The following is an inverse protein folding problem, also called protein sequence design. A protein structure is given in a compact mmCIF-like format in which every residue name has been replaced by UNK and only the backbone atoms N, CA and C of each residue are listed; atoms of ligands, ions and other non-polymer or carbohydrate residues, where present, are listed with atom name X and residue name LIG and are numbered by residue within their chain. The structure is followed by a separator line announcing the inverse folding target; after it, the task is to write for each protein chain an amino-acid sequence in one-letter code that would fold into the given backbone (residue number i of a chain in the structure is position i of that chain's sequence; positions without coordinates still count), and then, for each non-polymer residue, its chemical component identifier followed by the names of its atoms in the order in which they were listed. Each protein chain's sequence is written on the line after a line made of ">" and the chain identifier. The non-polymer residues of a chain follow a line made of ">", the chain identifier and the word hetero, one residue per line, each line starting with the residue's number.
data_IF_068710398781
#
_entry.id   IF_068710398781
#
_cell.length_a   1.000
_cell.length_b   1.000
_cell.length_c   1.000
_cell.angle_alpha   90.00
_cell.angle_beta   90.00
_cell.angle_gamma   90.00
#
_symmetry.space_group_name_H-M   'P 1'
#
loop_
_entity.id
_entity.type
_entity.pdbx_description
1 polymer ?
#
# COMPACT_ATOMS: atom_id res chain seq x y z
N UNK A 1 -21.15 8.07 -12.10
CA UNK A 1 -19.72 8.20 -11.43
C UNK A 1 -20.02 7.12 -10.23
N UNK A 2 -19.45 6.11 -10.45
CA UNK A 2 -19.61 5.43 -9.12
C UNK A 2 -19.51 3.70 -10.10
N UNK A 3 -20.08 2.56 -9.62
CA UNK A 3 -19.69 1.66 -10.28
C UNK A 3 -19.54 1.35 -12.13
N UNK A 4 -20.43 2.51 -12.90
CA UNK A 4 -20.22 2.37 -14.09
C UNK A 4 -18.71 2.73 -14.52
N UNK A 5 -17.53 3.32 -13.49
CA UNK A 5 -16.15 3.68 -13.71
C UNK A 5 -15.36 2.59 -13.54
N UNK A 6 -15.99 1.27 -13.05
CA UNK A 6 -15.16 -0.30 -13.34
C UNK A 6 -15.51 -0.51 -14.23
N UNK A 7 -16.19 -0.79 -15.49
CA UNK A 7 -16.18 -0.62 -16.55
C UNK A 7 -16.01 0.09 -17.95
N UNK A 8 -15.51 1.06 -17.23
CA UNK A 8 -15.12 1.94 -18.55
C UNK A 8 -13.75 2.50 -18.59
N UNK A 9 -12.89 2.57 -19.37
CA UNK A 9 -11.80 2.92 -19.46
C UNK A 9 -10.78 2.18 -19.14
N UNK A 10 -9.66 2.48 -17.86
CA UNK A 10 -8.87 1.72 -17.13
C UNK A 10 -9.37 0.66 -15.63
N UNK A 11 -10.76 0.80 -15.56
CA UNK A 11 -11.46 0.11 -14.74
C UNK A 11 -11.17 -1.05 -14.77
N UNK A 12 -10.91 -2.20 -15.85
CA UNK A 12 -11.09 -3.20 -15.74
C UNK A 12 -9.91 -4.11 -15.38
N UNK A 13 -8.83 -3.19 -14.87
CA UNK A 13 -7.27 -3.40 -14.63
C UNK A 13 -7.44 -3.06 -13.31
N UNK A 14 -8.56 -2.11 -12.63
CA UNK A 14 -9.11 -2.31 -10.78
C UNK A 14 -9.45 -3.54 -11.02
N UNK A 15 -10.75 -4.31 -11.29
CA UNK A 15 -11.95 -5.36 -11.57
C UNK A 15 -10.41 -6.21 -11.43
N UNK A 16 -9.79 -6.81 -11.96
CA UNK A 16 -8.38 -7.76 -11.87
C UNK A 16 -7.89 -7.61 -10.49
N UNK A 17 -7.25 -6.43 -10.10
CA UNK A 17 -6.81 -6.07 -8.69
C UNK A 17 -7.20 -6.83 -7.35
N UNK A 18 -8.86 -6.08 -7.75
CA UNK A 18 -9.94 -6.35 -6.44
C UNK A 18 -9.65 -7.90 -6.68
N UNK A 19 -10.34 -8.75 -7.50
CA UNK A 19 -9.86 -10.09 -8.06
C UNK A 19 -8.34 -10.95 -7.20
N UNK A 20 -7.48 -10.26 -7.51
CA UNK A 20 -6.35 -10.62 -6.78
C UNK A 20 -6.22 -10.11 -5.23
N UNK A 21 -6.72 -9.33 -4.94
CA UNK A 21 -6.86 -8.84 -3.65
C UNK A 21 -7.78 -9.78 -2.57
N UNK A 22 -9.08 -10.22 -3.16
CA UNK A 22 -10.08 -10.96 -3.03
C UNK A 22 -9.22 -12.53 -2.82
N UNK A 23 -8.35 -13.27 -3.54
CA UNK A 23 -7.78 -14.12 -3.31
C UNK A 23 -7.00 -14.14 -2.51
N UNK A 24 -5.52 -13.42 -2.44
CA UNK A 24 -5.09 -12.86 -1.31
C UNK A 24 -5.65 -13.26 0.63
N UNK A 25 -6.55 -12.28 0.14
CA UNK A 25 -7.76 -12.45 1.60
C UNK A 25 -8.05 -13.36 1.61
N UNK A 26 -8.39 -14.48 1.06
CA UNK A 26 -8.98 -15.82 0.59
C UNK A 26 -7.86 -16.98 1.65
N UNK A 27 -6.16 -16.51 1.30
CA UNK A 27 -5.77 -17.25 1.26
C UNK A 27 -4.73 -16.52 2.72
N UNK A 28 -4.60 -16.06 3.15
CA UNK A 28 -4.81 -15.53 4.79
C UNK A 28 -5.26 -16.03 5.56
N UNK A 29 -6.47 -16.13 5.15
CA UNK A 29 -7.84 -16.49 6.07
C UNK A 29 -7.62 -17.89 6.40
N UNK A 30 -8.11 -18.64 4.99
CA UNK A 30 -8.11 -19.98 5.25
C UNK A 30 -7.39 -20.74 4.92
N UNK A 31 -6.48 -20.39 4.80
CA UNK A 31 -5.32 -20.93 4.52
C UNK A 31 -3.80 -20.82 5.39
N UNK A 32 -4.19 -19.76 6.28
CA UNK A 32 -3.59 -19.28 7.09
C UNK A 32 -1.62 -18.76 6.81
N UNK A 33 -1.69 -18.64 5.20
CA UNK A 33 -0.82 -18.14 4.80
C UNK A 33 0.26 -16.40 5.29
N UNK A 34 0.51 -16.60 6.16
CA UNK A 34 1.36 -15.31 6.73
C UNK A 34 0.07 -14.31 7.00
N UNK A 35 -0.63 -14.69 8.16
CA UNK A 35 -2.19 -13.74 8.08
C UNK A 35 -1.69 -12.67 9.02
N UNK A 36 -0.51 -12.43 9.38
CA UNK A 36 0.11 -11.34 10.33
C UNK A 36 -0.26 -10.05 9.13
N UNK A 37 0.83 -10.58 7.64
CA UNK A 37 1.35 -9.70 7.16
C UNK A 37 -0.08 -9.75 5.37
N UNK A 38 0.00 -11.32 5.34
CA UNK A 38 -1.42 -10.72 4.10
C UNK A 38 -2.32 -10.27 4.21
N UNK A 39 -3.12 -10.46 5.54
CA UNK A 39 -4.45 -9.67 5.51
C UNK A 39 -4.29 -8.11 5.45
N UNK A 40 -3.20 -7.54 5.78
CA UNK A 40 -2.90 -5.90 5.86
C UNK A 40 -2.95 -5.41 4.49
N UNK A 41 -1.74 -6.13 3.87
CA UNK A 41 -1.77 -6.00 2.57
C UNK A 41 -2.80 -6.38 1.52
N UNK A 42 -3.70 -7.34 2.01
CA UNK A 42 -4.71 -8.18 0.92
C UNK A 42 -6.07 -6.74 1.20
N UNK A 43 -6.05 -6.24 2.45
CA UNK A 43 -7.30 -5.60 2.50
C UNK A 43 -6.32 -4.09 1.81
N UNK A 44 -4.93 -3.43 1.73
CA UNK A 44 -4.75 -2.28 0.91
C UNK A 44 -4.39 -2.22 -0.40
N UNK A 45 -4.62 -3.81 -1.35
CA UNK A 45 -4.70 -3.93 -2.33
C UNK A 45 -6.33 -3.51 -2.70
N UNK A 46 -7.33 -3.99 -1.69
CA UNK A 46 -8.60 -3.56 -2.25
C UNK A 46 -8.89 -2.32 -2.30
N UNK A 47 -8.46 -1.87 -1.22
CA UNK A 47 -8.74 -0.44 -0.57
C UNK A 47 -8.02 0.61 -2.25
N UNK A 48 -7.01 0.38 -2.37
CA UNK A 48 -6.58 1.55 -3.45
C UNK A 48 -6.78 1.07 -4.87
N UNK A 49 -7.57 0.25 -5.20
CA UNK A 49 -8.20 -0.21 -6.20
C UNK A 49 -10.08 0.41 -6.53
N UNK A 50 -10.34 1.04 -5.25
CA UNK A 50 -11.86 1.21 -5.36
C UNK A 50 -12.15 2.35 -6.16
N UNK A 51 -12.73 2.18 -7.04
CA UNK A 51 -13.09 3.32 -7.99
C UNK A 51 -13.64 4.19 -7.11
N UNK A 52 -12.87 5.86 -7.94
CA UNK A 52 -13.27 7.06 -7.38
C UNK A 52 -12.75 6.96 -5.59
N UNK A 53 -12.30 6.67 -4.80
CA UNK A 53 -11.49 6.15 -3.29
C UNK A 53 -10.40 7.38 -3.67
N UNK A 54 -9.68 7.07 -4.59
CA UNK A 54 -8.33 8.50 -4.03
C UNK A 54 -7.45 8.60 -2.89
N UNK A 55 -7.61 7.27 -2.70
CA UNK A 55 -7.09 7.07 -1.32
C UNK A 55 -4.90 6.72 -1.62
N UNK A 56 -4.59 6.55 -2.63
CA UNK A 56 -3.34 6.31 -3.33
C UNK A 56 -3.04 6.82 -4.61
N UNK A 57 -2.05 7.62 -4.75
CA UNK A 57 -1.79 8.06 -6.12
C UNK A 57 -0.04 7.88 -6.15
N UNK A 58 -0.18 6.35 -7.19
CA UNK A 58 0.92 6.30 -8.06
C UNK A 58 1.89 7.45 -8.19
N UNK A 59 1.35 8.65 -8.91
CA UNK A 59 2.26 9.56 -9.74
C UNK A 59 3.11 10.32 -8.62
N UNK A 60 2.11 10.63 -7.66
CA UNK A 60 3.03 11.06 -6.52
C UNK A 60 3.89 10.73 -6.17
N UNK A 61 4.23 9.79 -5.65
CA UNK A 61 5.22 8.99 -5.96
C UNK A 61 6.55 8.86 -6.39
N UNK A 62 6.05 8.43 -7.90
CA UNK A 62 7.10 8.01 -9.10
C UNK A 62 7.65 9.40 -9.78
N UNK A 63 6.47 10.17 -9.92
CA UNK A 63 6.94 11.35 -10.39
C UNK A 63 7.20 12.68 -10.05
N UNK A 64 6.61 12.70 -8.62
CA UNK A 64 7.24 14.00 -7.90
C UNK A 64 7.90 14.18 -6.68
N UNK A 65 7.46 12.99 -5.49
CA UNK A 65 8.17 12.68 -4.16
C UNK A 65 9.92 12.25 -4.66
N UNK A 66 10.17 10.99 -5.27
CA UNK A 66 11.18 10.80 -5.21
C UNK A 66 12.05 10.95 -6.38
N UNK A 67 11.80 12.46 -7.25
CA UNK A 67 12.30 12.75 -8.74
C UNK A 67 12.95 14.36 -7.99
N UNK A 68 14.02 14.52 -8.30
CA UNK A 68 15.05 15.10 -7.78
C UNK A 68 15.21 16.81 -8.92
N UNK A 69 14.17 16.67 -9.94
CA UNK A 69 13.89 17.81 -11.05
C UNK A 69 12.35 17.75 -10.70
N UNK A 70 11.67 17.61 -9.57
CA UNK A 70 10.24 17.97 -9.21
C UNK A 70 10.62 19.47 -8.04
N UNK A 71 9.41 20.45 -7.94
CA UNK A 71 9.59 20.96 -6.82
C UNK A 71 9.56 20.47 -5.61
N UNK A 72 8.20 19.26 -6.29
CA UNK A 72 8.33 18.42 -4.55
C UNK A 72 9.29 17.01 -3.83
N UNK A 73 10.08 17.44 -4.38
CA UNK A 73 11.53 16.35 -4.01
C UNK A 73 11.38 16.44 -2.67
N UNK A 74 11.35 15.28 -2.34
CA UNK A 74 11.00 14.85 -0.68
C UNK A 74 10.10 15.77 0.23
N UNK A 75 9.28 16.45 -0.97
CA UNK A 75 8.46 17.62 0.31
C UNK A 75 7.15 16.81 0.95
N UNK A 76 6.79 16.17 2.33
CA UNK A 76 6.27 15.59 3.16
C UNK A 76 4.89 16.14 3.28
N UNK A 77 5.05 18.02 3.13
CA UNK A 77 4.16 18.64 3.38
C UNK A 77 2.93 18.73 1.75
N UNK A 78 3.07 18.50 0.73
CA UNK A 78 2.74 18.15 -0.32
C UNK A 78 1.82 16.80 -0.41
N UNK A 79 2.42 15.85 0.38
CA UNK A 79 1.80 14.34 0.33
C UNK A 79 0.56 14.81 1.12
N UNK A 80 0.84 15.51 2.48
CA UNK A 80 0.01 15.83 3.39
C UNK A 80 -1.17 16.47 2.89
N UNK A 81 -1.36 17.45 1.72
CA UNK A 81 -2.12 18.55 1.85
C UNK A 81 -2.75 17.62 0.30
N UNK A 82 -2.17 16.96 -0.44
CA UNK A 82 -2.71 16.40 -1.76
C UNK A 82 -3.04 15.18 -1.76
N UNK A 83 -2.19 14.42 -0.79
CA UNK A 83 -2.47 13.08 -1.20
C UNK A 83 -3.55 12.47 -0.39
N UNK A 84 -4.31 11.10 -0.56
CA UNK A 84 -4.94 10.11 0.12
C UNK A 84 -4.39 9.43 1.44
N UNK A 85 -5.34 9.17 2.63
CA UNK A 85 -4.89 8.24 3.82
C UNK A 85 -4.20 7.02 3.34
N UNK A 86 -4.14 6.16 2.42
CA UNK A 86 -2.58 5.52 1.95
C UNK A 86 -1.14 6.23 1.58
N UNK A 87 -1.52 7.32 1.17
CA UNK A 87 -0.41 7.79 0.61
C UNK A 87 0.01 8.67 2.09
N UNK A 88 -0.85 9.04 2.60
CA UNK A 88 0.20 9.43 3.97
C UNK A 88 1.21 7.88 4.75
N UNK A 89 0.21 6.89 4.75
CA UNK A 89 0.93 5.94 5.22
C UNK A 89 2.43 5.80 4.95
N UNK A 90 2.31 5.47 3.19
CA UNK A 90 2.96 5.11 2.42
C UNK A 90 4.50 6.05 2.71
N UNK A 91 4.17 6.50 3.16
CA UNK A 91 5.48 8.10 3.86
C UNK A 91 6.54 7.15 4.83
N UNK A 92 5.72 6.47 5.67
CA UNK A 92 6.34 5.57 6.64
C UNK A 92 7.62 4.60 5.96
N UNK A 93 6.77 3.97 4.61
CA UNK A 93 7.88 2.67 4.02
C UNK A 93 8.73 3.59 3.12
N UNK A 94 8.15 4.57 2.28
CA UNK A 94 9.33 5.38 1.61
C UNK A 94 10.80 5.87 2.79
N UNK A 95 10.16 6.52 3.89
CA UNK A 95 11.15 6.75 4.83
C UNK A 95 11.83 5.58 5.60
N UNK A 96 11.05 4.32 5.54
CA UNK A 96 11.88 3.37 5.76
C UNK A 96 11.73 3.01 7.27
N UNK A 97 10.77 3.39 7.68
CA UNK A 97 10.41 3.74 9.43
C UNK A 97 10.11 2.34 9.56
N UNK A 98 8.68 1.86 8.66
CA UNK A 98 8.10 0.94 8.91
C UNK A 98 8.76 -0.65 8.91
N UNK A 99 9.35 -0.38 7.73
CA UNK A 99 10.71 -2.22 7.29
C UNK A 99 11.43 -2.13 8.86
N UNK A 100 12.53 -0.69 9.16
CA UNK A 100 13.23 -0.88 10.32
C UNK A 100 12.74 -1.45 11.30
N UNK A 101 11.14 -0.60 11.78
CA UNK A 101 10.73 -1.38 12.83
C UNK A 101 10.13 -2.61 12.92
N UNK A 102 9.96 -3.49 11.96
CA UNK A 102 9.55 -4.77 11.77
C UNK A 102 10.92 -5.86 11.92
N UNK A 103 11.85 -5.18 11.56
CA UNK A 103 12.88 -6.07 11.89
C UNK A 103 13.38 -5.81 13.03
N UNK A 104 13.14 -4.47 13.47
CA UNK A 104 13.68 -4.28 14.89
C UNK A 104 12.60 -5.64 15.98
N UNK A 105 11.60 -5.12 15.55
CA UNK A 105 10.84 -6.56 16.12
C UNK A 105 10.55 -7.73 16.05
N UNK A 106 10.88 -8.43 14.45
CA UNK A 106 12.27 -9.98 14.37
C UNK A 106 12.99 -10.06 15.50
N UNK A 107 13.97 -9.01 15.76
CA UNK A 107 15.63 -9.42 16.04
C UNK A 107 14.77 -9.33 17.35
N UNK A 108 13.96 -8.53 18.40
CA UNK A 108 13.64 -8.85 19.57
C UNK A 108 13.29 -10.20 19.76
N UNK A 109 12.37 -10.77 18.90
CA UNK A 109 11.83 -12.20 18.43
C UNK A 109 12.79 -13.03 18.79
N UNK A 110 13.88 -13.45 18.42
CA UNK A 110 14.93 -14.34 17.83
C UNK A 110 15.58 -14.36 19.11
N UNK A 111 15.53 -15.81 19.54
CA UNK A 111 15.83 -16.22 20.69
C UNK A 111 17.70 -16.59 20.21
N UNK A 112 17.93 -16.15 20.95
CA UNK A 112 19.88 -16.33 20.94
C UNK A 112 20.27 -18.10 21.71
N UNK A 113 19.81 -18.51 22.23
CA UNK A 113 19.83 -19.99 23.17
C UNK A 113 20.16 -21.22 21.98
N UNK A 114 19.87 -21.37 20.51
CA UNK A 114 20.82 -22.35 20.05
C UNK A 114 21.64 -21.98 18.90
N UNK A 115 22.14 -20.43 19.23
CA UNK A 115 23.41 -20.13 18.38
C UNK A 115 25.34 -20.30 19.33
#
# INVERSE_FOLDING_TARGET
>A
MGFTSLFVGTGWKNLIMLGVGCVLLYLAIKKEYEPLLLLPIAFGMILTNLPCAGLFHTDMWNNEFLNPESPYYHSYRHVMAEGGLLDILYIGVKAGVYPCLIFLGVGAMTDFGPL
#
